data_IF_345327563752
#
_entry.id   IF_345327563752
#
_cell.length_a   1.000
_cell.length_b   1.000
_cell.length_c   1.000
_cell.angle_alpha   90.00
_cell.angle_beta   90.00
_cell.angle_gamma   90.00
#
_symmetry.space_group_name_H-M   'P 1'
#
loop_
_entity.id
_entity.type
_entity.pdbx_description
1 polymer ?
#
# COMPACT_ATOMS: atom_id res chain seq x y z
N UNK A 1 3.28 -20.68 -16.85
CA UNK A 1 3.47 -22.23 -16.77
C UNK A 1 4.64 -22.23 -15.81
N UNK A 2 4.87 -23.39 -14.54
CA UNK A 2 5.53 -23.83 -13.69
C UNK A 2 6.71 -24.07 -14.27
N UNK A 3 7.88 -23.28 -13.50
CA UNK A 3 8.96 -23.09 -14.20
C UNK A 3 9.63 -24.24 -13.46
N UNK A 4 11.23 -24.81 -14.33
CA UNK A 4 11.54 -25.73 -14.07
C UNK A 4 12.88 -25.40 -13.38
N UNK A 5 13.38 -24.63 -13.29
CA UNK A 5 14.66 -24.19 -12.74
C UNK A 5 14.26 -22.38 -12.51
N UNK A 6 15.86 -21.62 -11.79
CA UNK A 6 15.64 -20.66 -11.51
C UNK A 6 15.87 -19.79 -12.70
N UNK A 7 14.90 -18.01 -12.93
CA UNK A 7 14.85 -17.90 -13.84
C UNK A 7 16.32 -16.58 -14.19
N UNK A 8 16.02 -16.24 -15.26
CA UNK A 8 17.78 -15.52 -15.29
C UNK A 8 17.80 -14.14 -14.86
N UNK A 9 18.75 -13.63 -14.33
CA UNK A 9 18.86 -12.41 -13.45
C UNK A 9 18.33 -11.10 -15.15
N UNK A 10 18.19 -10.01 -14.24
CA UNK A 10 17.95 -8.87 -15.78
C UNK A 10 18.84 -7.53 -15.15
N UNK A 11 19.48 -7.34 -16.31
CA UNK A 11 19.96 -5.84 -16.23
C UNK A 11 19.81 -4.92 -17.04
N UNK A 12 19.75 -3.43 -16.41
CA UNK A 12 19.72 -2.32 -17.24
C UNK A 12 20.68 -1.98 -17.89
N UNK A 13 20.98 -1.21 -19.56
CA UNK A 13 22.54 -0.60 -19.98
C UNK A 13 22.17 0.73 -20.01
N UNK A 14 21.53 1.47 -18.90
CA UNK A 14 20.93 2.84 -18.43
C UNK A 14 20.67 3.68 -19.44
N UNK A 15 20.13 3.07 -20.86
CA UNK A 15 19.31 3.94 -22.07
C UNK A 15 17.96 3.43 -21.93
N UNK A 16 17.43 2.27 -21.05
CA UNK A 16 16.38 2.13 -21.32
C UNK A 16 15.95 0.85 -20.84
N UNK A 17 17.20 -0.01 -21.94
CA UNK A 17 16.77 -1.02 -22.21
C UNK A 17 17.05 -2.53 -21.33
N UNK A 18 16.55 -3.00 -20.95
CA UNK A 18 16.52 -4.12 -20.04
C UNK A 18 16.76 -5.58 -20.90
N UNK A 19 18.03 -6.26 -20.73
CA UNK A 19 18.43 -7.68 -20.70
C UNK A 19 18.57 -8.87 -20.11
N UNK A 20 18.52 -10.19 -20.01
CA UNK A 20 18.90 -10.99 -19.20
C UNK A 20 20.19 -11.47 -19.27
N UNK A 21 21.16 -11.74 -18.23
CA UNK A 21 22.43 -12.50 -18.05
C UNK A 21 21.97 -13.49 -17.95
N UNK A 22 22.18 -14.35 -19.39
CA UNK A 22 22.28 -15.74 -18.92
C UNK A 22 23.35 -16.95 -18.38
N UNK A 23 24.58 -16.10 -17.77
CA UNK A 23 25.39 -16.74 -17.28
C UNK A 23 24.78 -16.49 -15.04
N UNK A 24 23.57 -15.85 -15.43
CA UNK A 24 23.20 -16.01 -13.43
C UNK A 24 21.86 -15.97 -13.74
N UNK A 25 21.78 -16.67 -12.70
CA UNK A 25 20.42 -16.33 -12.08
C UNK A 25 19.77 -15.74 -11.18
N UNK A 26 18.56 -15.49 -10.98
CA UNK A 26 18.09 -13.97 -10.46
C UNK A 26 17.96 -14.96 -8.84
N UNK A 27 18.37 -13.92 -7.80
CA UNK A 27 17.73 -13.67 -6.41
C UNK A 27 17.44 -12.76 -5.84
N UNK A 28 16.42 -12.84 -4.82
CA UNK A 28 15.82 -11.74 -4.04
C UNK A 28 16.74 -11.47 -2.95
N UNK A 29 16.25 -10.64 -2.15
CA UNK A 29 16.75 -9.52 -1.09
C UNK A 29 16.04 -10.03 -0.16
N UNK A 30 16.51 -10.05 1.51
CA UNK A 30 15.81 -10.18 2.66
C UNK A 30 16.36 -8.96 3.37
N UNK A 31 16.00 -7.50 3.78
CA UNK A 31 16.82 -6.78 4.49
C UNK A 31 18.51 -6.39 4.16
N UNK A 32 19.32 -6.63 4.07
CA UNK A 32 20.58 -7.04 3.60
C UNK A 32 21.17 -8.15 3.07
N UNK A 33 20.82 -9.30 2.84
CA UNK A 33 21.17 -10.27 2.65
C UNK A 33 20.50 -10.75 1.26
N UNK A 34 21.34 -11.20 0.40
CA UNK A 34 20.55 -11.69 -1.09
C UNK A 34 20.47 -13.61 -0.75
N UNK A 35 19.55 -14.37 -1.41
CA UNK A 35 19.11 -15.26 -0.72
C UNK A 35 18.02 -16.10 -2.07
N UNK A 36 18.58 -17.58 -2.49
CA UNK A 36 18.30 -18.26 -3.34
C UNK A 36 16.42 -17.90 -3.55
N UNK A 37 16.12 -17.50 -4.47
CA UNK A 37 14.25 -17.60 -4.51
C UNK A 37 14.06 -18.88 -4.95
N UNK A 38 12.62 -19.44 -4.44
CA UNK A 38 12.20 -21.10 -4.62
C UNK A 38 11.56 -20.92 -5.53
N UNK A 39 11.81 -21.60 -6.44
CA UNK A 39 11.37 -22.06 -7.93
C UNK A 39 9.70 -21.75 -8.12
N UNK A 40 8.86 -21.78 -7.14
CA UNK A 40 7.67 -22.37 -7.13
C UNK A 40 6.99 -20.79 -6.93
N UNK A 41 7.91 -20.28 -6.40
CA UNK A 41 7.53 -18.47 -5.78
C UNK A 41 7.35 -17.34 -6.63
N UNK A 42 7.86 -18.14 -7.35
CA UNK A 42 7.77 -16.83 -9.31
C UNK A 42 6.46 -17.19 -9.93
N UNK A 43 5.57 -15.81 -9.70
CA UNK A 43 4.90 -15.88 -11.08
C UNK A 43 5.02 -14.88 -11.99
N UNK A 44 4.33 -14.93 -13.31
CA UNK A 44 4.41 -14.24 -14.37
C UNK A 44 4.02 -12.78 -13.50
N UNK A 45 4.48 -11.39 -14.13
CA UNK A 45 4.61 -10.30 -13.84
C UNK A 45 3.57 -9.82 -13.57
N UNK A 46 2.37 -9.43 -12.94
CA UNK A 46 1.02 -9.63 -12.68
C UNK A 46 0.61 -8.22 -14.42
N UNK A 47 -0.25 -8.17 -14.35
CA UNK A 47 -0.88 -7.14 -15.29
C UNK A 47 -0.77 -5.40 -14.78
N UNK A 48 0.14 -4.73 -15.38
CA UNK A 48 -0.15 -3.03 -14.85
C UNK A 48 1.01 -3.24 -14.05
N UNK A 49 1.97 -4.02 -13.78
CA UNK A 49 3.37 -4.19 -13.90
C UNK A 49 4.36 -3.16 -14.47
N UNK A 50 5.69 -2.93 -13.81
CA UNK A 50 6.58 -1.91 -14.69
C UNK A 50 7.86 -2.89 -13.89
N UNK A 51 8.55 -2.21 -15.16
CA UNK A 51 10.60 -2.29 -14.43
C UNK A 51 10.91 -1.25 -14.51
N UNK A 52 11.90 -1.61 -13.33
CA UNK A 52 12.62 0.21 -13.31
C UNK A 52 13.78 -0.82 -13.41
N UNK A 53 14.86 0.18 -13.92
CA UNK A 53 16.31 0.46 -14.06
C UNK A 53 16.47 0.96 -12.74
N UNK A 54 17.98 0.47 -11.85
CA UNK A 54 18.36 0.71 -10.18
C UNK A 54 19.81 1.74 -10.61
N UNK A 55 19.63 3.13 -10.88
CA UNK A 55 20.98 3.66 -11.24
C UNK A 55 21.89 3.50 -10.00
N UNK A 56 23.55 3.07 -10.90
CA UNK A 56 24.89 2.84 -9.83
C UNK A 56 24.23 1.75 -8.66
N UNK A 57 23.42 1.03 -8.86
CA UNK A 57 23.12 -0.55 -8.49
C UNK A 57 23.98 -1.69 -9.16
N UNK A 58 24.31 -2.54 -8.88
CA UNK A 58 24.90 -3.95 -9.31
C UNK A 58 23.62 -4.53 -9.00
N UNK A 59 23.62 -5.76 -9.82
CA UNK A 59 22.54 -6.94 -9.87
C UNK A 59 23.33 -8.23 -9.19
N UNK A 60 23.18 -8.66 -8.23
CA UNK A 60 23.69 -9.66 -7.18
C UNK A 60 22.87 -10.63 -8.15
N UNK A 61 23.55 -12.06 -8.75
CA UNK A 61 22.87 -13.28 -9.07
C UNK A 61 23.83 -14.37 -8.49
N UNK A 62 23.56 -15.60 -9.01
CA UNK A 62 24.08 -17.17 -8.69
C UNK A 62 24.41 -17.61 -10.20
N UNK A 63 25.85 -17.58 -10.08
CA UNK A 63 26.38 -17.88 -11.18
C UNK A 63 26.23 -19.41 -11.74
N UNK A 64 25.30 -19.47 -12.82
CA UNK A 64 25.22 -21.06 -13.44
C UNK A 64 25.89 -22.24 -13.73
N UNK A 65 27.39 -22.28 -13.53
CA UNK A 65 28.48 -23.21 -13.14
C UNK A 65 28.30 -23.37 -12.00
N UNK A 66 28.82 -22.18 -11.19
CA UNK A 66 29.59 -22.56 -9.99
C UNK A 66 29.08 -22.63 -8.76
N UNK A 67 27.45 -21.92 -8.85
CA UNK A 67 26.55 -21.75 -7.93
C UNK A 67 27.08 -20.59 -6.97
N UNK A 68 28.12 -20.22 -6.83
CA UNK A 68 28.44 -18.86 -6.15
C UNK A 68 27.73 -17.45 -6.43
N UNK A 69 27.46 -16.78 -5.56
CA UNK A 69 27.06 -15.55 -5.50
C UNK A 69 28.08 -14.47 -6.56
N UNK A 70 27.38 -14.02 -7.01
CA UNK A 70 28.40 -12.63 -7.86
C UNK A 70 27.83 -11.76 -8.06
N UNK A 71 28.30 -10.35 -8.37
CA UNK A 71 27.76 -9.48 -9.37
C UNK A 71 27.67 -9.20 -10.97
N UNK A 72 26.93 -8.92 -11.24
CA UNK A 72 26.10 -8.52 -12.73
C UNK A 72 27.12 -7.62 -13.26
N UNK A 73 28.17 -7.91 -14.45
CA UNK A 73 29.18 -6.82 -14.57
C UNK A 73 28.73 -6.34 -16.33
N UNK A 74 27.57 -6.56 -16.24
CA UNK A 74 26.96 -6.29 -17.92
C UNK A 74 25.88 -4.83 -17.60
N UNK A 75 25.48 -4.34 -16.43
CA UNK A 75 25.04 -3.24 -16.36
C UNK A 75 24.43 -2.91 -14.72
N UNK A 76 23.11 -2.25 -14.81
CA UNK A 76 22.49 -1.66 -13.87
C UNK A 76 21.51 -3.03 -13.08
N UNK A 77 21.18 -2.97 -11.95
CA UNK A 77 20.30 -4.03 -11.31
C UNK A 77 18.63 -3.47 -12.16
N UNK A 78 18.21 -4.37 -12.00
CA UNK A 78 16.60 -3.91 -12.38
C UNK A 78 15.12 -4.92 -10.99
N UNK A 79 14.53 -3.76 -11.40
CA UNK A 79 13.37 -4.38 -10.09
C UNK A 79 11.96 -4.22 -10.92
N UNK A 80 11.05 -4.69 -10.50
CA UNK A 80 9.41 -4.73 -10.78
C UNK A 80 8.54 -4.42 -9.61
N UNK A 81 8.12 -2.92 -10.08
CA UNK A 81 6.65 -2.64 -9.59
C UNK A 81 5.52 -3.90 -9.79
N UNK A 82 5.31 -4.23 -8.91
CA UNK A 82 3.81 -5.29 -8.37
C UNK A 82 2.67 -4.10 -8.32
N UNK A 83 1.96 -5.29 -9.39
CA UNK A 83 0.20 -3.52 -9.22
C UNK A 83 -0.07 -4.15 -7.98
N UNK A 84 -0.64 -2.93 -7.10
CA UNK A 84 -1.74 -3.46 -5.99
C UNK A 84 -2.46 -5.04 -6.05
N UNK A 85 -3.01 -5.77 -5.21
CA UNK A 85 -3.40 -7.33 -4.98
C UNK A 85 -2.10 -8.35 -4.88
N UNK A 86 -1.20 -7.72 -5.10
CA UNK A 86 -0.19 -8.13 -5.10
C UNK A 86 0.69 -8.49 -4.13
N UNK A 87 1.77 -9.05 -3.03
CA UNK A 87 2.14 -8.81 -2.12
C UNK A 87 3.97 -10.00 -2.44
N UNK A 88 5.05 -8.69 -3.08
CA UNK A 88 6.13 -9.41 -3.00
C UNK A 88 7.15 -10.03 -1.45
N UNK A 89 7.69 -11.23 -2.06
CA UNK A 89 8.05 -11.74 -1.40
C UNK A 89 9.71 -11.64 -0.84
N UNK A 90 10.45 -10.54 -1.27
CA UNK A 90 11.68 -10.56 -1.85
C UNK A 90 11.87 -8.96 -2.93
N UNK A 91 12.94 -8.50 -2.40
CA UNK A 91 13.79 -7.38 -3.08
C UNK A 91 14.80 -7.89 -4.24
N UNK A 92 14.28 -6.01 -5.21
CA UNK A 92 16.17 -6.66 -5.94
C UNK A 92 17.32 -6.81 -5.33
N UNK A 93 17.80 -8.04 -5.98
CA UNK A 93 19.34 -8.12 -4.94
C UNK A 93 20.33 -6.69 -5.72
N UNK A 94 21.18 -6.20 -5.01
CA UNK A 94 22.22 -5.54 -5.73
C UNK A 94 23.28 -4.90 -4.35
N UNK A 95 24.33 -4.62 -5.25
CA UNK A 95 25.47 -3.86 -4.53
C UNK A 95 24.89 -2.37 -5.21
N UNK A 96 24.79 -1.54 -3.52
CA UNK A 96 24.86 -0.06 -4.41
C UNK A 96 26.53 1.05 -4.00
N UNK A 97 26.85 1.57 -5.24
CA UNK A 97 27.83 2.00 -5.46
C UNK A 97 27.96 3.58 -4.57
N UNK A 98 28.95 3.94 -4.52
CA UNK A 98 29.91 5.01 -3.53
C UNK A 98 28.87 6.25 -4.84
N UNK A 99 28.11 6.93 -3.97
CA UNK A 99 27.62 7.93 -4.70
C UNK A 99 26.12 7.90 -5.03
N UNK A 100 25.54 6.72 -5.40
CA UNK A 100 23.97 6.55 -5.70
C UNK A 100 23.24 7.32 -5.54
N UNK A 101 22.31 7.41 -6.17
CA UNK A 101 21.07 8.12 -5.83
C UNK A 101 19.92 7.90 -4.86
N UNK A 102 19.73 7.99 -3.84
CA UNK A 102 18.36 7.60 -3.37
C UNK A 102 17.06 7.46 -4.33
N UNK A 103 16.24 5.89 -4.69
CA UNK A 103 15.68 5.63 -5.49
C UNK A 103 14.02 6.55 -4.36
N UNK A 104 13.40 6.64 -5.89
CA UNK A 104 12.17 7.12 -5.83
C UNK A 104 10.94 6.10 -5.09
N UNK A 105 10.08 7.00 -4.42
CA UNK A 105 9.10 5.87 -3.64
C UNK A 105 8.35 4.98 -3.93
N UNK A 106 9.11 3.79 -4.50
CA UNK A 106 8.35 3.24 -5.62
C UNK A 106 8.63 1.32 -4.66
N UNK A 107 8.30 0.23 -5.01
CA UNK A 107 8.18 -1.23 -4.63
C UNK A 107 9.72 -1.69 -5.40
N UNK A 108 10.45 -2.05 -4.59
CA UNK A 108 11.81 -2.57 -5.75
C UNK A 108 11.86 -4.02 -5.48
N UNK A 109 10.23 -4.74 -6.03
CA UNK A 109 10.35 -6.36 -5.95
C UNK A 109 11.56 -7.04 -7.17
N UNK A 110 12.23 -7.74 -6.67
CA UNK A 110 13.24 -8.79 -7.30
C UNK A 110 12.59 -9.61 -8.69
N UNK A 111 13.19 -9.21 -9.94
CA UNK A 111 12.77 -9.51 -11.45
C UNK A 111 13.60 -10.40 -11.83
N UNK A 112 13.13 -11.15 -12.82
CA UNK A 112 13.73 -12.03 -13.69
C UNK A 112 12.86 -12.30 -15.11
N UNK A 113 13.79 -13.18 -15.77
CA UNK A 113 13.21 -13.39 -17.44
C UNK A 113 13.79 -14.70 -17.49
N UNK A 114 12.86 -15.14 -18.16
CA UNK A 114 12.55 -16.64 -18.57
C UNK A 114 11.43 -16.94 -19.91
N UNK A 115 11.64 -17.65 -20.68
CA UNK A 115 10.45 -18.22 -21.51
C UNK A 115 10.02 -17.07 -22.56
N UNK A 116 10.59 -16.18 -22.70
CA UNK A 116 9.67 -14.75 -23.06
C UNK A 116 8.70 -13.93 -22.25
N UNK A 117 8.90 -14.45 -20.85
CA UNK A 117 7.97 -13.47 -20.03
C UNK A 117 8.99 -13.16 -18.52
N UNK A 118 8.52 -11.68 -17.79
CA UNK A 118 8.84 -11.49 -16.86
C UNK A 118 8.46 -12.05 -15.58
N UNK A 119 8.93 -13.01 -14.42
CA UNK A 119 8.67 -13.46 -13.48
C UNK A 119 9.36 -12.34 -11.95
N UNK A 120 8.40 -12.73 -11.27
CA UNK A 120 8.62 -11.93 -9.77
C UNK A 120 8.11 -12.68 -8.60
N UNK A 121 8.58 -13.08 -7.59
CA UNK A 121 8.35 -13.75 -6.39
C UNK A 121 7.43 -13.19 -5.37
N UNK A 122 6.32 -13.26 -5.74
CA UNK A 122 4.76 -12.96 -4.93
C UNK A 122 3.86 -13.86 -5.03
N UNK A 123 2.79 -13.37 -4.36
CA UNK A 123 1.24 -13.82 -4.04
C UNK A 123 -0.14 -12.67 -4.28
N UNK A 124 -1.06 -13.32 -5.17
CA UNK A 124 -2.05 -12.55 -5.09
C UNK A 124 -2.69 -13.04 -4.10
N UNK A 125 -2.95 -11.44 -3.26
CA UNK A 125 -3.45 -11.42 -1.63
C UNK A 125 -5.14 -11.04 -1.87
N UNK A 126 -5.32 -10.24 -2.56
CA UNK A 126 -6.66 -9.91 -3.07
C UNK A 126 -7.68 -10.18 -4.47
N UNK A 127 -8.72 -10.57 -4.62
CA UNK A 127 -9.08 -11.31 -5.50
C UNK A 127 -10.41 -9.88 -6.23
N UNK A 128 -10.68 -9.01 -5.51
CA UNK A 128 -11.54 -7.95 -5.92
C UNK A 128 -11.00 -6.92 -6.93
N UNK A 129 -11.50 -7.43 -8.25
CA UNK A 129 -10.54 -6.46 -9.25
C UNK A 129 -10.66 -4.82 -9.41
N UNK A 130 -11.11 -4.44 -8.24
CA UNK A 130 -11.59 -2.49 -8.51
C UNK A 130 -10.49 -2.13 -8.76
N UNK A 131 -9.56 -2.00 -9.05
CA UNK A 131 -8.27 -1.48 -8.68
C UNK A 131 -7.25 -1.95 -10.22
N UNK A 132 -7.80 -2.63 -11.02
CA UNK A 132 -7.03 -3.64 -11.73
C UNK A 132 -7.13 -2.84 -13.49
N UNK A 133 -6.20 -2.59 -13.83
CA UNK A 133 -6.01 -2.26 -14.96
C UNK A 133 -6.85 -1.88 -16.14
N UNK A 134 -7.26 -3.05 -16.33
CA UNK A 134 -7.97 -3.88 -17.60
C UNK A 134 -9.50 -3.09 -17.40
N UNK A 135 -9.75 -2.71 -15.81
CA UNK A 135 -11.14 -2.39 -15.82
C UNK A 135 -10.87 -0.77 -15.58
N UNK A 136 -10.45 -0.18 -16.24
CA UNK A 136 -10.70 1.78 -16.63
C UNK A 136 -10.26 2.26 -17.99
N UNK A 137 -11.41 2.26 -18.34
CA UNK A 137 -11.69 2.98 -20.02
C UNK A 137 -11.24 4.25 -19.52
N UNK A 138 -10.41 5.17 -20.59
CA UNK A 138 -10.09 5.99 -19.96
C UNK A 138 -11.11 7.35 -20.90
N UNK A 139 -11.76 6.95 -21.65
CA UNK A 139 -12.77 8.03 -22.06
C UNK A 139 -14.11 7.97 -21.42
N UNK A 140 -14.84 6.47 -20.76
CA UNK A 140 -15.35 6.82 -19.48
C UNK A 140 -15.11 7.59 -18.37
N UNK A 141 -14.12 7.67 -17.86
CA UNK A 141 -13.73 8.32 -17.08
C UNK A 141 -13.19 9.81 -17.16
N UNK A 142 -12.95 10.13 -18.85
CA UNK A 142 -13.22 11.69 -19.03
C UNK A 142 -14.25 12.16 -18.92
N UNK A 143 -15.25 11.62 -19.78
CA UNK A 143 -16.62 11.96 -19.34
C UNK A 143 -17.24 11.69 -17.85
N UNK A 144 -16.81 10.60 -17.36
CA UNK A 144 -17.23 10.72 -16.14
C UNK A 144 -16.73 11.90 -14.99
N UNK A 145 -15.71 12.64 -15.36
CA UNK A 145 -14.62 13.92 -14.88
C UNK A 145 -15.86 15.00 -15.35
N UNK A 146 -16.02 15.18 -16.36
CA UNK A 146 -17.01 16.18 -17.14
C UNK A 146 -18.16 16.49 -16.53
N UNK A 147 -18.92 15.14 -16.93
CA UNK A 147 -20.20 15.10 -15.96
C UNK A 147 -20.90 15.53 -14.74
N UNK A 148 -19.43 15.10 -13.41
CA UNK A 148 -19.52 15.48 -12.27
C UNK A 148 -19.08 16.82 -11.80
N UNK A 149 -17.95 17.25 -12.50
CA UNK A 149 -17.31 18.67 -12.23
C UNK A 149 -18.09 19.88 -13.05
N UNK A 150 -19.20 19.34 -13.31
CA UNK A 150 -20.29 20.15 -14.30
C UNK A 150 -21.65 20.86 -13.09
N UNK A 151 -21.89 19.00 -12.71
CA UNK A 151 -23.00 18.62 -11.91
C UNK A 151 -22.44 19.24 -10.25
N UNK A 152 -21.06 19.16 -9.74
CA UNK A 152 -20.51 19.91 -8.59
C UNK A 152 -19.52 21.07 -8.52
N UNK A 153 -20.02 21.79 -9.44
CA UNK A 153 -19.22 23.17 -10.61
C UNK A 153 -18.42 24.15 -9.12
N UNK A 154 -18.76 24.19 -7.99
CA UNK A 154 -18.48 24.91 -6.80
C UNK A 154 -17.42 23.99 -5.41
N UNK A 155 -17.16 22.52 -5.79
CA UNK A 155 -17.28 21.64 -5.16
C UNK A 155 -15.76 21.33 -5.02
N UNK A 156 -15.13 21.75 -4.22
CA UNK A 156 -13.27 21.99 -4.45
C UNK A 156 -12.98 20.28 -4.26
N UNK A 157 -13.63 19.63 -3.40
CA UNK A 157 -13.06 18.00 -3.22
C UNK A 157 -13.37 17.25 -4.86
N UNK A 158 -14.37 17.60 -5.57
CA UNK A 158 -14.58 16.65 -6.77
C UNK A 158 -13.67 17.51 -7.62
N UNK A 159 -13.78 18.96 -7.74
CA UNK A 159 -12.35 19.58 -8.57
C UNK A 159 -11.19 18.71 -8.07
N UNK A 160 -10.61 18.75 -7.27
CA UNK A 160 -9.44 18.17 -6.29
C UNK A 160 -9.56 16.71 -7.18
N UNK A 161 -10.26 15.99 -6.49
CA UNK A 161 -10.42 14.08 -7.13
C UNK A 161 -10.30 14.37 -8.75
N UNK A 162 -10.83 15.31 -9.60
CA UNK A 162 -10.87 15.85 -11.11
C UNK A 162 -9.12 15.26 -11.70
N UNK A 163 -8.96 16.76 -11.21
CA UNK A 163 -7.86 17.45 -11.92
C UNK A 163 -6.31 16.54 -11.25
N UNK A 164 -6.09 16.30 -10.16
CA UNK A 164 -5.07 16.23 -9.48
C UNK A 164 -5.02 14.02 -9.26
N UNK A 165 -6.47 13.94 -8.86
CA UNK A 165 -6.34 12.47 -8.47
C UNK A 165 -6.52 11.91 -9.90
N UNK A 166 -7.55 11.95 -10.81
CA UNK A 166 -8.21 11.08 -11.42
C UNK A 166 -6.90 11.04 -13.48
N UNK A 167 -7.00 12.18 -13.45
CA UNK A 167 -6.49 12.63 -14.54
C UNK A 167 -5.21 12.82 -14.60
N UNK A 168 -4.59 13.31 -13.50
CA UNK A 168 -3.14 13.49 -12.96
C UNK A 168 -2.62 12.61 -12.55
N UNK A 169 -2.60 11.93 -11.22
CA UNK A 169 -2.21 10.70 -10.85
C UNK A 169 -2.70 9.49 -10.84
N UNK A 170 -3.72 9.18 -11.86
CA UNK A 170 -4.45 8.16 -12.22
C UNK A 170 -5.04 7.81 -11.38
N UNK A 171 -5.08 8.29 -10.28
CA UNK A 171 -5.52 7.03 -9.42
C UNK A 171 -6.87 6.36 -9.03
N UNK A 172 -6.93 4.92 -8.89
CA UNK A 172 -7.80 4.07 -9.06
C UNK A 172 -9.48 4.47 -8.16
N UNK A 173 -8.55 4.79 -6.91
CA UNK A 173 -10.49 5.51 -6.09
C UNK A 173 -11.22 6.31 -6.80
N UNK A 174 -10.14 7.55 -6.97
CA UNK A 174 -10.65 8.67 -7.85
C UNK A 174 -11.60 8.23 -9.55
N UNK A 175 -10.87 7.37 -10.16
CA UNK A 175 -11.72 7.14 -11.16
C UNK A 175 -12.38 6.10 -11.05
N UNK A 176 -12.59 5.06 -10.30
CA UNK A 176 -14.33 4.41 -9.73
C UNK A 176 -15.03 5.45 -9.06
N UNK A 177 -14.70 6.38 -8.82
CA UNK A 177 -16.11 7.18 -8.37
C UNK A 177 -16.44 8.24 -9.48
N UNK A 178 -15.61 8.64 -10.27
CA UNK A 178 -15.99 9.15 -11.68
C UNK A 178 -16.67 8.14 -12.63
N UNK A 179 -16.62 7.24 -12.60
CA UNK A 179 -17.26 6.07 -13.12
C UNK A 179 -18.34 5.05 -12.80
N UNK A 180 -18.53 6.00 -11.34
CA UNK A 180 -20.07 5.57 -10.65
C UNK A 180 -20.04 4.11 -9.91
N UNK A 181 -18.53 4.09 -9.41
CA UNK A 181 -18.10 2.20 -8.59
C UNK A 181 -17.97 2.69 -7.26
N UNK A 182 -17.88 1.37 -6.28
CA UNK A 182 -16.90 0.95 -5.76
C UNK A 182 -16.27 2.25 -4.51
N UNK A 183 -15.03 1.96 -4.05
CA UNK A 183 -14.76 3.09 -3.33
C UNK A 183 -14.59 4.49 -3.39
N UNK A 184 -15.23 5.04 -3.05
CA UNK A 184 -14.76 6.67 -3.55
C UNK A 184 -13.81 7.79 -2.32
N UNK A 185 -12.75 8.01 -2.87
CA UNK A 185 -11.91 9.01 -2.42
C UNK A 185 -12.10 10.32 -1.42
N UNK A 186 -12.50 10.78 -0.10
CA UNK A 186 -12.65 11.69 0.56
C UNK A 186 -11.53 12.59 1.29
N UNK A 187 -10.53 13.36 0.54
CA UNK A 187 -9.65 13.70 0.63
C UNK A 187 -9.70 14.73 2.06
N UNK A 188 -9.48 14.69 3.52
CA UNK A 188 -10.19 15.85 4.20
C UNK A 188 -8.62 16.77 4.96
N UNK A 189 -7.83 15.97 4.91
CA UNK A 189 -7.00 17.10 6.29
C UNK A 189 -5.45 17.70 5.44
N UNK A 190 -5.31 19.22 5.06
CA UNK A 190 -4.07 19.35 4.59
C UNK A 190 -2.73 19.53 5.58
N UNK A 191 -2.93 18.63 7.15
CA UNK A 191 -1.78 18.87 7.73
C UNK A 191 -1.53 17.32 8.37
N UNK A 192 -0.37 17.02 8.54
CA UNK A 192 -0.12 15.61 9.24
C UNK A 192 0.77 15.82 10.51
N UNK A 193 0.27 14.79 11.52
CA UNK A 193 1.09 14.75 12.99
C UNK A 193 2.18 13.94 13.22
N UNK A 194 2.95 13.35 11.73
CA UNK A 194 3.95 12.61 11.80
C UNK A 194 4.51 13.31 10.27
N UNK A 195 6.21 13.16 11.13
CA UNK A 195 7.37 13.27 9.88
C UNK A 195 7.64 12.16 8.92
N UNK A 196 7.15 11.33 8.03
CA UNK A 196 7.19 9.63 7.74
C UNK A 196 8.73 10.34 7.04
N UNK A 197 9.48 8.94 7.09
CA UNK A 197 10.89 9.60 6.28
C UNK A 197 10.49 9.45 4.74
N UNK A 198 9.61 8.54 4.38
CA UNK A 198 9.03 8.05 2.99
C UNK A 198 7.82 8.45 2.46
N UNK A 199 7.27 9.83 3.06
CA UNK A 199 5.71 10.65 2.62
C UNK A 199 5.65 10.82 1.43
N UNK A 200 4.48 9.99 0.79
CA UNK A 200 4.20 10.21 -0.45
C UNK A 200 3.52 11.97 -0.65
N UNK A 201 3.01 12.51 0.17
CA UNK A 201 2.47 13.80 0.27
C UNK A 201 2.98 14.79 0.72
N UNK A 202 4.47 14.80 1.03
CA UNK A 202 5.13 15.80 1.08
C UNK A 202 6.72 15.47 2.02
N UNK A 203 7.30 15.46 1.22
CA UNK A 203 9.07 15.83 1.33
C UNK A 203 9.75 16.85 1.68
N UNK A 204 10.28 16.75 2.88
CA UNK A 204 11.38 18.16 3.13
C UNK A 204 12.03 18.66 1.76
N UNK A 205 12.27 19.82 1.79
CA UNK A 205 12.98 20.32 0.57
C UNK A 205 14.31 20.04 0.83
N UNK A 206 15.03 19.43 2.10
CA UNK A 206 16.23 19.26 2.37
C UNK A 206 16.53 17.82 1.99
N UNK A 207 15.45 16.90 1.21
CA UNK A 207 15.82 15.29 1.09
C UNK A 207 15.61 15.17 -0.33
N UNK A 208 16.38 14.56 -0.99
CA UNK A 208 16.94 14.37 -2.26
C UNK A 208 15.22 13.67 -3.12
N UNK A 209 14.85 13.26 -2.79
CA UNK A 209 13.13 12.32 -3.31
C UNK A 209 11.91 13.39 -3.29
N UNK A 210 11.22 13.26 -3.90
CA UNK A 210 10.28 14.19 -4.58
C UNK A 210 8.70 13.16 -4.13
N UNK A 211 7.89 13.62 -3.30
CA UNK A 211 6.56 13.22 -3.08
C UNK A 211 5.93 12.86 -4.23
N UNK A 212 5.30 11.78 -4.18
CA UNK A 212 4.22 11.28 -5.71
C UNK A 212 3.15 11.64 -5.96
N UNK A 213 3.06 12.76 -4.73
CA UNK A 213 1.47 12.89 -4.91
C UNK A 213 1.45 14.64 -3.93
N UNK A 214 0.62 15.59 -4.14
CA UNK A 214 0.61 16.69 -3.75
C UNK A 214 -0.26 16.55 -2.60
N UNK A 215 -0.05 17.52 -1.25
CA UNK A 215 -0.61 17.46 0.03
C UNK A 215 -2.10 18.53 -0.69
N UNK A 216 -3.42 17.86 -0.20
CA UNK A 216 -4.41 19.15 -0.26
C UNK A 216 -4.07 20.34 0.83
N UNK A 217 -4.02 21.36 0.17
CA UNK A 217 -4.20 22.38 0.42
C UNK A 217 -5.16 23.25 1.29
N UNK A 218 -6.37 22.31 1.24
CA UNK A 218 -7.52 23.11 2.04
C UNK A 218 -8.22 22.32 3.23
N UNK A 219 -8.93 22.47 3.72
CA UNK A 219 -10.50 22.45 4.19
C UNK A 219 -11.32 22.37 3.87
N UNK A 220 -11.73 20.68 3.68
CA UNK A 220 -13.38 21.07 3.21
C UNK A 220 -14.45 21.18 4.17
N UNK A 221 -15.37 21.81 3.64
CA UNK A 221 -16.85 21.93 4.89
C UNK A 221 -17.39 20.41 4.55
N UNK A 222 -18.31 20.52 5.67
CA UNK A 222 -19.14 19.04 5.58
C UNK A 222 -20.24 19.14 4.63
N UNK A 223 -20.52 20.17 3.87
CA UNK A 223 -21.22 20.62 2.86
C UNK A 223 -20.80 19.84 1.27
N UNK A 224 -19.68 19.92 1.19
CA UNK A 224 -18.40 19.67 0.47
C UNK A 224 -18.56 18.38 -0.02
N UNK A 225 -18.28 17.66 1.76
CA UNK A 225 -18.29 15.78 1.70
C UNK A 225 -19.33 15.52 1.55
N UNK A 226 -20.49 15.78 2.04
CA UNK A 226 -21.87 15.36 1.63
C UNK A 226 -22.18 15.60 0.40
N UNK A 227 -21.87 16.70 -0.29
CA UNK A 227 -22.91 16.57 -1.96
C UNK A 227 -22.59 15.83 -2.27
N UNK A 228 -21.57 15.44 -2.81
CA UNK A 228 -21.14 13.68 -3.73
C UNK A 228 -20.91 12.36 -2.95
N UNK A 229 -20.69 12.58 -1.62
CA UNK A 229 -20.55 10.91 -1.34
C UNK A 229 -22.04 10.33 -0.50
N UNK A 230 -23.21 10.78 -0.37
CA UNK A 230 -24.68 10.76 -0.65
C UNK A 230 -25.07 9.88 -1.69
N UNK A 231 -24.99 10.81 -2.97
CA UNK A 231 -25.31 10.36 -4.10
C UNK A 231 -24.47 8.98 -4.06
N UNK A 232 -23.33 9.18 -4.28
CA UNK A 232 -22.23 8.11 -4.36
C UNK A 232 -22.45 6.36 -4.07
N UNK A 233 -23.05 6.84 -2.61
CA UNK A 233 -23.54 5.45 -1.33
C UNK A 233 -24.36 4.64 -1.86
N UNK A 234 -25.52 6.21 -2.74
CA UNK A 234 -26.88 5.44 -2.92
C UNK A 234 -26.57 4.53 -4.38
N UNK A 235 -25.96 4.77 -4.81
CA UNK A 235 -26.17 4.49 -6.20
C UNK A 235 -24.91 3.34 -6.59
N UNK A 236 -24.02 3.54 -6.11
CA UNK A 236 -22.85 2.80 -6.53
C UNK A 236 -23.03 1.71 -5.98
N UNK A 237 -22.35 -0.40 -6.85
CA UNK A 237 -22.33 -1.07 -6.44
C UNK A 237 -20.81 -1.13 -5.58
N UNK A 238 -21.20 -2.37 -4.71
CA UNK A 238 -20.57 -2.20 -3.32
C UNK A 238 -19.43 -0.86 -2.70
N UNK A 239 -21.31 0.25 -2.34
CA UNK A 239 -20.98 1.45 -1.94
C UNK A 239 -19.98 1.36 -0.64
N UNK A 240 -18.64 2.46 -0.96
CA UNK A 240 -17.76 2.60 0.09
C UNK A 240 -17.26 3.73 0.17
N UNK A 241 -16.59 4.88 0.90
CA UNK A 241 -16.02 5.83 0.94
C UNK A 241 -15.53 5.81 1.79
N UNK A 242 -13.87 6.48 1.65
CA UNK A 242 -12.72 6.33 2.55
C UNK A 242 -12.22 7.62 2.44
N UNK A 243 -12.13 8.46 4.30
CA UNK A 243 -11.28 9.26 4.33
C UNK A 243 -9.99 9.08 4.58
N UNK A 244 -8.99 9.59 4.27
CA UNK A 244 -7.15 9.34 4.29
C UNK A 244 -6.87 8.66 3.33
N UNK A 245 -6.33 9.94 2.23
CA UNK A 245 -5.48 9.64 0.55
C UNK A 245 -4.32 9.91 0.66
N UNK A 246 -3.76 9.71 -0.29
CA UNK A 246 -2.05 9.53 -0.47
C UNK A 246 -2.23 11.40 -0.80
N UNK A 247 -2.97 11.90 -1.60
CA UNK A 247 -2.78 13.12 -1.63
C UNK A 247 -3.02 13.97 -0.31
N UNK A 248 -3.37 13.66 0.50
CA UNK A 248 -3.35 14.67 2.44
C UNK A 248 -2.70 14.14 2.96
N UNK A 249 -2.85 14.60 3.99
CA UNK A 249 -2.13 14.31 5.58
C UNK A 249 -2.97 13.83 6.52
N UNK A 250 -2.71 13.73 7.92
CA UNK A 250 -3.45 12.73 8.59
C UNK A 250 -5.27 12.81 8.59
N UNK A 251 -6.39 12.64 8.52
CA UNK A 251 -7.28 12.86 8.54
C UNK A 251 -8.36 12.63 9.97
N UNK A 252 -7.49 12.69 10.67
CA UNK A 252 -8.11 12.19 12.58
C UNK A 252 -7.56 13.89 12.99
N UNK A 253 -7.05 14.45 12.81
CA UNK A 253 -6.87 15.87 12.94
C UNK A 253 -8.37 17.12 12.36
N UNK A 254 -8.93 16.09 11.62
CA UNK A 254 -10.10 16.58 10.81
C UNK A 254 -11.36 16.22 11.58
N UNK A 255 -10.86 15.29 12.61
CA UNK A 255 -11.82 14.34 12.97
C UNK A 255 -13.45 14.96 13.27
N UNK A 256 -13.42 16.45 14.03
CA UNK A 256 -14.86 17.25 14.65
C UNK A 256 -15.80 17.64 12.72
N UNK A 257 -14.93 17.85 11.76
CA UNK A 257 -15.66 17.90 10.80
C UNK A 257 -15.65 16.59 9.92
N UNK A 258 -14.99 15.60 10.11
CA UNK A 258 -15.61 14.30 9.94
C UNK A 258 -16.54 13.26 10.39
N UNK A 259 -17.12 13.70 11.63
CA UNK A 259 -18.08 13.45 12.55
C UNK A 259 -19.28 14.08 12.15
N UNK A 260 -19.70 15.49 12.09
CA UNK A 260 -20.27 15.95 11.59
C UNK A 260 -20.74 15.26 9.79
N UNK A 261 -19.42 15.38 9.32
CA UNK A 261 -19.86 14.79 8.03
C UNK A 261 -20.85 13.55 7.78
N UNK A 262 -20.06 12.33 9.08
CA UNK A 262 -20.45 10.92 8.78
C UNK A 262 -22.20 11.29 9.20
N UNK A 263 -22.43 12.00 10.61
CA UNK A 263 -24.04 12.31 11.01
C UNK A 263 -24.50 12.82 10.02
N UNK A 264 -24.28 13.45 9.03
CA UNK A 264 -25.00 14.26 8.25
C UNK A 264 -25.42 13.23 6.93
N UNK A 265 -24.08 12.80 6.77
CA UNK A 265 -24.51 11.49 5.22
C UNK A 265 -25.22 10.18 5.91
N UNK A 266 -25.32 9.83 7.55
CA UNK A 266 -26.56 8.81 7.98
C UNK A 266 -27.74 9.27 8.33
N UNK A 267 -28.29 10.57 7.87
CA UNK A 267 -29.45 11.31 8.03
C UNK A 267 -29.67 10.66 6.65
N UNK A 268 -29.41 10.76 5.35
CA UNK A 268 -29.67 10.66 3.98
C UNK A 268 -29.68 9.46 3.55
N UNK A 269 -28.79 8.45 4.12
CA UNK A 269 -28.39 7.00 3.43
C UNK A 269 -27.68 6.03 4.92
N UNK A 270 -28.43 4.74 4.47
CA UNK A 270 -27.77 3.72 5.61
C UNK A 270 -26.92 2.93 4.14
N UNK A 271 -26.79 3.44 3.36
CA UNK A 271 -26.00 2.55 2.68
C UNK A 271 -24.16 2.69 2.93
N UNK A 272 -23.98 1.37 2.18
CA UNK A 272 -22.30 1.56 1.88
C UNK A 272 -21.32 1.87 3.24
N UNK A 273 -20.06 1.33 3.07
CA UNK A 273 -19.25 1.61 3.81
C UNK A 273 -18.89 3.07 4.39
N UNK A 274 -18.39 3.76 5.11
CA UNK A 274 -17.43 4.33 5.84
C UNK A 274 -16.19 4.16 6.62
N UNK A 275 -15.73 3.93 5.74
CA UNK A 275 -13.85 4.00 6.01
C UNK A 275 -13.05 5.08 6.50
N UNK A 276 -12.04 5.27 6.93
CA UNK A 276 -10.98 6.11 7.57
C UNK A 276 -9.51 5.30 7.36
N UNK A 277 -8.69 5.78 6.75
CA UNK A 277 -7.42 5.57 6.30
C UNK A 277 -6.91 6.67 7.20
N UNK A 278 -5.52 5.96 8.19
CA UNK A 278 -5.09 6.87 8.98
C UNK A 278 -3.57 6.26 9.71
N UNK A 279 -3.01 7.04 10.42
CA UNK A 279 -2.14 6.65 11.56
C UNK A 279 -2.45 6.29 12.74
N UNK A 280 -4.11 6.22 12.78
CA UNK A 280 -4.21 5.98 14.24
C UNK A 280 -4.02 6.81 15.38
N UNK A 281 -3.48 7.93 15.35
CA UNK A 281 -2.80 8.74 16.52
C UNK A 281 -3.74 9.27 17.40
N UNK A 282 -5.12 9.03 17.19
CA UNK A 282 -6.24 9.96 18.10
C UNK A 282 -7.41 8.97 18.63
N UNK A 283 -7.02 8.00 19.54
CA UNK A 283 -7.64 7.27 19.81
C UNK A 283 -9.39 7.77 20.43
N UNK A 284 -9.57 8.93 21.09
CA UNK A 284 -10.37 9.71 21.06
C UNK A 284 -11.77 9.93 20.00
N UNK A 285 -10.99 10.44 18.71
CA UNK A 285 -11.35 11.13 17.89
C UNK A 285 -12.39 10.02 17.14
N UNK A 286 -11.23 8.49 17.27
CA UNK A 286 -11.89 7.07 16.98
C UNK A 286 -13.12 7.12 17.35
N UNK A 287 -12.88 7.13 18.31
CA UNK A 287 -14.38 6.49 19.10
C UNK A 287 -15.48 7.71 18.68
N UNK A 288 -15.26 8.45 18.88
CA UNK A 288 -16.18 9.73 18.43
C UNK A 288 -16.97 9.90 17.14
N UNK A 289 -16.16 9.17 15.77
CA UNK A 289 -16.15 8.93 14.73
C UNK A 289 -17.07 7.51 14.79
N UNK A 290 -16.58 6.45 15.41
CA UNK A 290 -17.70 5.23 15.78
C UNK A 290 -18.98 5.76 16.29
N UNK A 291 -18.88 6.44 17.05
CA UNK A 291 -20.38 7.06 17.91
C UNK A 291 -20.96 7.87 16.53
N UNK A 292 -20.81 8.42 15.69
CA UNK A 292 -20.94 9.10 14.79
C UNK A 292 -21.77 7.90 13.53
N UNK A 293 -21.47 6.08 13.94
CA UNK A 293 -21.36 6.19 12.77
C UNK A 293 -20.01 5.34 11.25
N UNK A 294 -18.91 5.61 11.88
CA UNK A 294 -17.85 4.99 11.16
C UNK A 294 -17.92 3.57 11.21
N UNK A 295 -17.82 3.25 10.42
CA UNK A 295 -17.39 1.29 10.29
C UNK A 295 -16.38 0.68 9.78
N UNK A 296 -15.35 1.41 9.92
CA UNK A 296 -14.17 0.65 9.53
C UNK A 296 -12.84 1.89 9.85
N UNK A 297 -11.79 1.34 9.99
CA UNK A 297 -10.18 1.66 10.45
C UNK A 297 -9.51 1.31 9.40
N UNK A 298 -8.42 1.69 8.63
CA UNK A 298 -7.02 1.58 7.99
C UNK A 298 -5.91 2.03 9.01
N UNK A 299 -5.42 1.55 9.42
CA UNK A 299 -4.17 1.92 10.58
C UNK A 299 -2.81 1.74 9.55
N UNK A 300 -2.26 2.48 9.20
CA UNK A 300 -1.03 2.31 8.19
C UNK A 300 0.71 2.25 9.56
N UNK A 301 1.24 1.31 8.80
CA UNK A 301 2.50 0.96 10.39
C UNK A 301 3.61 0.28 8.92
N UNK A 302 4.66 0.56 9.38
CA UNK A 302 5.82 -0.40 9.03
C UNK A 302 6.13 -1.36 9.79
N UNK A 303 5.63 -1.55 10.96
CA UNK A 303 6.01 -2.18 12.13
C UNK A 303 5.45 -2.06 13.12
N UNK A 304 4.94 -3.68 13.40
CA UNK A 304 4.31 -3.66 14.99
C UNK A 304 5.05 -3.56 16.18
N UNK A 305 6.22 -3.31 16.32
CA UNK A 305 6.86 -2.77 16.67
C UNK A 305 7.53 -1.37 17.54
N UNK A 306 7.39 -0.81 18.21
CA UNK A 306 7.14 0.32 18.92
C UNK A 306 8.85 0.59 17.85
N UNK A 307 10.08 0.62 18.37
CA UNK A 307 11.44 0.65 18.09
C UNK A 307 11.65 0.99 16.85
N UNK A 308 10.69 0.04 15.47
CA UNK A 308 10.69 0.07 14.42
C UNK A 308 9.82 1.22 13.67
N UNK A 309 8.99 1.51 14.68
CA UNK A 309 7.76 2.28 14.27
C UNK A 309 8.73 3.68 14.53
N UNK A 310 9.09 4.06 15.59
CA UNK A 310 9.57 5.36 15.85
C UNK A 310 10.14 6.19 14.74
N UNK A 311 11.30 5.46 14.50
CA UNK A 311 12.21 6.15 13.59
C UNK A 311 11.64 6.26 12.10
N UNK A 312 10.68 5.82 11.73
CA UNK A 312 9.90 5.49 10.23
C UNK A 312 8.88 6.80 10.39
N UNK A 313 7.79 6.93 11.36
CA UNK A 313 6.90 7.52 10.99
C UNK A 313 7.29 8.88 11.82
N UNK A 314 8.27 8.96 12.76
CA UNK A 314 8.45 10.47 13.73
C UNK A 314 7.19 10.56 14.15
N UNK A 315 6.59 10.55 15.21
CA UNK A 315 5.37 10.49 15.68
C UNK A 315 5.47 11.96 15.84
N UNK A 316 4.65 12.91 15.54
CA UNK A 316 4.23 14.80 16.53
C UNK A 316 3.11 14.69 17.19
N UNK A 317 3.04 14.74 18.77
CA UNK A 317 1.79 14.78 19.77
C UNK A 317 0.93 13.28 19.51
N UNK A 318 1.74 11.54 19.59
CA UNK A 318 1.24 10.89 19.80
C UNK A 318 2.48 9.61 19.99
N UNK A 319 2.09 8.46 20.71
CA UNK A 319 2.44 7.53 21.00
C UNK A 319 1.96 6.29 20.06
N UNK A 320 3.01 4.90 19.67
CA UNK A 320 2.66 4.04 19.24
C UNK A 320 1.53 2.95 20.27
N UNK A 321 1.57 3.47 21.83
CA UNK A 321 0.30 2.93 21.93
C UNK A 321 -1.19 3.71 21.60
N UNK A 322 -0.91 4.53 21.46
CA UNK A 322 -2.87 4.99 20.83
C UNK A 322 -2.62 4.54 19.46
N UNK A 323 -1.94 3.75 18.29
CA UNK A 323 -2.72 3.09 17.44
C UNK A 323 -2.67 2.13 17.66
N UNK A 324 -2.39 1.46 18.74
CA UNK A 324 -3.48 -0.22 19.48
C UNK A 324 -4.37 0.38 20.03
N UNK A 325 -4.51 1.59 20.75
CA UNK A 325 -6.01 1.88 21.02
C UNK A 325 -6.87 2.27 20.39
N UNK A 326 -6.74 2.81 18.81
CA UNK A 326 -7.31 3.25 17.47
C UNK A 326 -8.00 1.69 17.84
N UNK A 327 -7.44 1.26 17.29
CA UNK A 327 -7.98 -0.53 16.82
C UNK A 327 -8.73 -1.13 17.67
N UNK A 328 -8.28 -0.89 19.32
CA UNK A 328 -8.93 -1.75 19.74
C UNK A 328 -10.55 -0.88 20.52
N UNK A 329 -10.70 0.59 19.70
CA UNK A 329 -11.74 1.16 19.99
C UNK A 329 -12.74 0.70 19.00
N UNK A 330 -12.16 0.34 17.64
CA UNK A 330 -12.66 0.27 16.59
C UNK A 330 -13.62 -0.68 16.64
N UNK A 331 -12.72 -2.15 17.22
CA UNK A 331 -13.34 -3.26 17.06
C UNK A 331 -14.35 -3.84 18.50
N UNK A 332 -14.34 -2.83 19.91
CA UNK A 332 -15.06 -2.87 20.65
C UNK A 332 -16.77 -2.01 20.19
N UNK A 333 -16.55 -1.19 19.66
CA UNK A 333 -18.10 -0.26 18.79
C UNK A 333 -18.69 -1.67 17.15
N UNK A 334 -18.21 -2.74 17.51
CA UNK A 334 -18.37 -3.82 16.03
C UNK A 334 -17.79 -3.50 14.88
N UNK A 335 -16.84 -2.41 14.68
CA UNK A 335 -16.30 -2.39 13.95
C UNK A 335 -15.61 -3.20 12.94
N UNK A 336 -14.78 -2.44 11.57
CA UNK A 336 -13.80 -3.10 11.12
C UNK A 336 -12.18 -3.03 11.39
N UNK A 337 -11.58 -2.84 11.91
CA UNK A 337 -10.44 -2.60 11.99
C UNK A 337 -9.34 -3.66 11.38
N UNK A 338 -8.30 -2.95 10.27
CA UNK A 338 -7.95 -3.25 9.70
C UNK A 338 -5.76 -2.54 9.97
N UNK A 339 -4.91 -3.10 9.73
CA UNK A 339 -3.20 -2.22 9.29
C UNK A 339 -3.43 -2.59 7.68
N UNK A 340 -2.66 -1.05 7.51
CA UNK A 340 -1.93 -1.43 6.13
C UNK A 340 -0.50 -1.57 6.64
N UNK A 341 -0.50 -2.28 6.16
CA UNK A 341 1.15 -3.28 6.65
C UNK A 341 2.38 -2.91 5.65
N UNK A 342 3.00 -2.06 5.73
CA UNK A 342 3.92 -2.24 4.74
C UNK A 342 5.28 -3.63 5.28
N UNK A 343 5.19 -4.19 3.82
CA UNK A 343 5.87 -5.18 4.08
C UNK A 343 7.26 -5.12 3.03
N UNK A 344 8.35 -5.37 4.34
CA UNK A 344 9.37 -5.23 3.68
C UNK A 344 10.40 -6.87 4.17
N UNK A 345 10.86 -7.62 3.23
CA UNK A 345 11.36 -8.77 3.38
C UNK A 345 12.72 -8.34 3.85
N UNK A 346 12.81 -9.38 5.07
CA UNK A 346 14.17 -8.62 6.63
C UNK A 346 12.97 -8.16 7.27
N UNK A 347 12.38 -7.17 7.68
CA UNK A 347 11.95 -6.73 8.33
C UNK A 347 10.61 -7.26 9.01
N UNK A 348 9.63 -6.80 8.43
CA UNK A 348 8.61 -7.49 8.21
C UNK A 348 8.36 -9.19 8.27
N UNK A 349 8.82 -10.14 8.58
CA UNK A 349 8.91 -11.52 8.52
C UNK A 349 10.70 -11.87 9.81
N UNK A 350 10.96 -10.45 10.10
CA UNK A 350 11.66 -10.97 11.63
C UNK A 350 11.15 -11.58 12.53
N UNK A 351 11.80 -12.42 13.36
CA UNK A 351 11.06 -14.01 14.24
C UNK A 351 10.40 -12.54 15.25
N UNK A 352 11.24 -11.39 15.43
CA UNK A 352 10.59 -10.17 16.91
C UNK A 352 9.36 -9.65 16.14
N UNK A 353 8.83 -9.60 14.64
CA UNK A 353 7.80 -8.53 14.04
C UNK A 353 7.18 -9.85 14.22
N UNK A 354 7.28 -10.86 14.06
CA UNK A 354 6.55 -12.01 13.75
C UNK A 354 5.73 -11.90 15.24
N UNK A 355 6.16 -12.19 16.13
CA UNK A 355 5.46 -12.19 17.53
C UNK A 355 4.98 -10.26 18.28
N UNK A 356 5.58 -9.51 17.45
CA UNK A 356 4.25 -8.67 17.65
C UNK A 356 3.46 -8.30 17.23
N UNK A 357 3.53 -8.87 15.87
CA UNK A 357 1.92 -8.56 14.85
C UNK A 357 1.33 -9.82 15.76
N UNK A 358 1.76 -11.04 16.29
CA UNK A 358 0.69 -11.60 16.78
C UNK A 358 0.04 -11.28 18.13
N UNK A 359 1.05 -10.52 19.08
CA UNK A 359 0.21 -10.04 20.04
C UNK A 359 -0.82 -8.61 19.59
N UNK A 360 -0.17 -8.29 18.20
CA UNK A 360 -0.95 -6.89 18.13
C UNK A 360 -2.44 -7.80 17.84
N UNK A 361 -2.82 -8.60 16.98
CA UNK A 361 -3.94 -9.32 16.41
C UNK A 361 -4.51 -9.62 18.12
N UNK A 362 -4.43 -10.38 18.91
CA UNK A 362 -4.50 -10.89 19.90
C UNK A 362 -5.73 -10.08 20.64
N UNK A 363 -4.55 -8.88 20.85
CA UNK A 363 -4.79 -7.93 21.57
C UNK A 363 -6.14 -6.55 21.59
N UNK A 364 -6.05 -6.30 20.01
CA UNK A 364 -6.98 -5.96 19.26
C UNK A 364 -8.16 -5.93 18.34
N UNK A 365 -7.63 -7.51 18.58
CA UNK A 365 -9.10 -8.05 18.12
C UNK A 365 -9.19 -7.86 16.33
N UNK A 366 -8.04 -7.27 15.98
CA UNK A 366 -7.63 -7.12 14.50
C UNK A 366 -8.35 -7.58 13.22
N UNK A 367 -9.15 -7.77 11.95
CA UNK A 367 -10.52 -7.94 11.38
C UNK A 367 -9.66 -8.12 10.09
N UNK A 368 -8.64 -7.18 9.72
CA UNK A 368 -7.88 -7.39 8.44
C UNK A 368 -6.57 -6.94 8.47
N UNK A 369 -5.18 -7.67 8.05
CA UNK A 369 -4.14 -7.29 7.07
C UNK A 369 -4.02 -6.70 6.10
N UNK A 370 -3.78 -5.61 5.44
CA UNK A 370 -3.35 -5.50 3.98
C UNK A 370 -2.00 -5.40 3.68
N UNK A 371 -1.62 -6.27 3.07
CA UNK A 371 0.14 -6.99 2.72
C UNK A 371 0.45 -5.47 1.79
N UNK A 372 0.62 -4.70 2.01
CA UNK A 372 1.44 -3.67 1.08
C UNK A 372 2.07 -3.91 1.00
N UNK A 373 3.18 -3.63 -0.03
CA UNK A 373 4.92 -3.96 -0.73
C UNK A 373 5.13 -2.20 -0.52
N UNK A 374 6.51 -1.98 0.54
CA UNK A 374 6.79 -0.86 1.00
C UNK A 374 7.51 -0.31 -0.39
N UNK A 375 7.27 0.94 -0.35
CA UNK A 375 7.25 2.04 -1.42
C UNK A 375 8.50 3.08 -1.20
N UNK A 376 9.69 2.25 -0.75
CA UNK A 376 10.47 3.58 -0.33
C UNK A 376 12.15 2.35 -0.89
N UNK A 377 13.45 3.27 -0.92
CA UNK A 377 14.63 2.68 -1.57
C UNK A 377 14.85 1.65 -0.32
N UNK A 378 15.18 0.46 -0.07
CA UNK A 378 15.60 -0.95 0.93
C UNK A 378 16.86 0.26 1.59
N UNK A 379 18.17 0.32 1.04
CA UNK A 379 19.23 0.87 1.48
C UNK A 379 19.00 2.20 2.79
N UNK A 380 18.19 3.28 2.09
CA UNK A 380 17.79 4.41 2.77
C UNK A 380 16.65 3.94 4.22
N UNK A 381 15.54 2.99 3.65
CA UNK A 381 15.10 2.66 4.80
C UNK A 381 15.48 2.19 6.28
N UNK A 382 16.44 0.99 5.87
CA UNK A 382 17.18 0.14 6.81
C UNK A 382 17.79 0.99 7.35
N UNK A 383 18.83 1.97 6.82
CA UNK A 383 19.98 2.94 7.15
C UNK A 383 19.15 3.99 8.41
N UNK A 384 18.00 4.69 7.73
CA UNK A 384 17.16 5.80 9.12
C UNK A 384 16.21 4.93 10.08
N UNK A 385 15.96 3.73 9.72
CA UNK A 385 15.69 3.07 11.10
C UNK A 385 16.72 2.25 11.62
N UNK A 386 18.30 2.55 11.79
CA UNK A 386 19.38 2.03 12.11
C UNK A 386 19.93 0.46 12.08
N UNK A 387 19.16 -0.21 11.08
CA UNK A 387 19.27 -1.76 11.19
C UNK A 387 20.86 -2.06 10.17
N UNK A 388 21.68 -1.95 10.61
CA UNK A 388 23.12 -2.43 10.33
C UNK A 388 23.49 -4.17 9.81
N UNK A 389 22.43 -4.99 10.18
CA UNK A 389 22.88 -6.49 9.84
C UNK A 389 21.28 -6.88 9.60
N UNK A 390 20.83 -8.08 8.91
CA UNK A 390 19.79 -8.90 9.01
C UNK A 390 19.52 -9.74 10.30
N UNK A 391 18.94 -9.38 10.56
CA UNK A 391 18.34 -10.49 12.05
C UNK A 391 18.12 -11.83 11.41
N UNK A 392 17.57 -12.71 12.23
CA UNK A 392 16.79 -14.00 11.97
C UNK A 392 15.87 -13.82 11.41
N UNK A 393 15.22 -13.78 9.98
CA UNK A 393 13.46 -13.80 9.39
C UNK A 393 13.12 -15.56 8.68
N UNK A 394 12.22 -15.52 8.63
CA UNK A 394 11.33 -16.96 8.43
C UNK A 394 10.95 -16.81 6.72
N UNK A 395 10.77 -15.44 6.50
CA UNK A 395 10.15 -15.46 4.90
C UNK A 395 8.63 -13.91 4.72
N UNK A 396 8.78 -14.17 4.07
CA UNK A 396 7.45 -13.11 4.42
C UNK A 396 6.23 -13.95 3.74
N UNK A 397 6.35 -15.23 2.85
CA UNK A 397 5.62 -16.48 2.53
C UNK A 397 5.18 -17.59 4.58
N UNK A 398 6.13 -17.50 4.56
CA UNK A 398 5.91 -18.51 5.53
C UNK A 398 5.19 -17.42 6.78
N UNK A 399 5.20 -16.66 6.88
CA UNK A 399 4.50 -15.46 7.93
C UNK A 399 3.28 -15.27 7.78
N UNK A 400 2.96 -15.39 6.36
CA UNK A 400 1.80 -15.13 6.09
C UNK A 400 0.65 -16.58 6.14
N UNK A 401 1.56 -17.70 5.66
CA UNK A 401 1.43 -19.17 6.34
C UNK A 401 0.63 -19.06 7.48
N UNK A 402 1.59 -18.88 8.29
CA UNK A 402 1.75 -19.11 9.93
C UNK A 402 0.93 -18.16 10.70
N UNK A 403 0.61 -16.46 10.33
CA UNK A 403 -0.54 -16.07 10.88
C UNK A 403 -2.21 -16.46 10.20
N UNK A 404 -2.11 -17.00 9.61
CA UNK A 404 -3.68 -17.49 8.69
C UNK A 404 -4.03 -18.45 9.47
N UNK A 405 -2.72 -19.34 9.77
CA UNK A 405 -2.85 -20.75 10.66
C UNK A 405 -3.11 -20.71 12.02
N UNK A 406 -2.78 -19.52 12.71
CA UNK A 406 -2.97 -19.07 13.52
C UNK A 406 -4.09 -18.00 13.97
N UNK A 407 -4.43 -17.54 13.17
CA UNK A 407 -5.31 -16.37 13.24
C UNK A 407 -6.51 -16.58 12.11
N UNK A 408 -7.00 -17.71 11.92
CA UNK A 408 -8.14 -18.39 10.61
C UNK A 408 -8.94 -17.00 10.72
N UNK A 409 -9.43 -16.18 11.35
CA UNK A 409 -10.88 -15.41 10.94
C UNK A 409 -10.10 -14.10 10.76
N UNK A 410 -8.62 -13.76 11.28
CA UNK A 410 -8.16 -12.79 10.34
C UNK A 410 -8.22 -12.87 8.36
N UNK A 411 -8.74 -11.79 8.19
CA UNK A 411 -8.66 -11.48 6.52
C UNK A 411 -7.34 -10.64 6.06
N UNK A 412 -7.25 -11.42 4.78
CA UNK A 412 -5.74 -10.65 4.19
C UNK A 412 -6.32 -10.51 2.97
N UNK A 413 -5.84 -8.87 2.28
CA UNK A 413 -6.23 -8.52 1.30
C UNK A 413 -5.72 -6.98 1.07
N UNK A 414 -6.01 -6.16 0.00
CA UNK A 414 -5.05 -5.19 -0.18
C UNK A 414 -6.35 -3.52 -0.02
N UNK A 415 -7.05 -4.32 -0.43
CA UNK A 415 -8.50 -3.03 -0.56
C UNK A 415 -9.23 -2.86 0.29
N UNK A 416 -10.03 -1.50 1.16
CA UNK A 416 -11.11 -1.51 2.08
C UNK A 416 -12.05 -2.44 1.54
N UNK A 417 -12.78 -3.23 2.60
CA UNK A 417 -14.18 -3.92 2.29
C UNK A 417 -15.21 -3.20 2.60
N UNK A 418 -15.85 -3.56 1.30
CA UNK A 418 -17.35 -3.04 1.47
C UNK A 418 -18.47 -3.40 2.52
N UNK A 419 -19.45 -3.24 3.04
CA UNK A 419 -20.00 -3.40 3.68
C UNK A 419 -20.92 -4.88 3.59
N UNK A 420 -21.15 -5.05 2.36
CA UNK A 420 -21.64 -6.69 1.58
C UNK A 420 -20.49 -7.11 1.82
N UNK A 421 -19.30 -7.12 1.68
CA UNK A 421 -18.10 -8.57 2.35
C UNK A 421 -17.72 -8.63 3.96
N UNK A 422 -18.23 -7.23 4.49
CA UNK A 422 -17.96 -7.55 5.82
C UNK A 422 -18.84 -8.14 6.74
N UNK A 423 -20.05 -8.31 5.84
CA UNK A 423 -21.22 -8.83 6.83
C UNK A 423 -21.41 -9.94 6.19
N UNK A 424 -21.47 -10.32 4.93
CA UNK A 424 -21.68 -11.57 4.00
C UNK A 424 -20.36 -12.35 3.50
N UNK A 425 -20.19 -13.03 2.56
CA UNK A 425 -19.40 -14.01 2.36
C UNK A 425 -18.05 -13.13 2.03
N UNK A 426 -16.76 -12.95 2.55
CA UNK A 426 -15.92 -12.14 2.33
C UNK A 426 -14.74 -12.40 0.91
N UNK A 427 -15.63 -13.71 0.65
CA UNK A 427 -14.57 -14.43 0.22
C UNK A 427 -15.72 -14.34 -1.73
N UNK A 428 -16.28 -13.81 -1.43
CA UNK A 428 -17.37 -13.70 -2.96
C UNK A 428 -18.13 -12.35 -2.76
N UNK A 429 -18.24 -11.66 -1.96
CA UNK A 429 -19.07 -10.30 -1.64
C UNK A 429 -18.16 -9.12 -2.00
N UNK A 430 -18.09 -9.20 -3.72
CA UNK A 430 -17.08 -7.99 -3.70
C UNK A 430 -16.96 -7.74 -5.34
N UNK A 431 -16.35 -6.78 -6.18
CA UNK A 431 -16.13 -6.78 -7.53
C UNK A 431 -15.75 -7.93 -8.35
N UNK A 432 -16.26 -8.45 -9.16
CA UNK A 432 -15.97 -9.57 -10.14
C UNK A 432 -15.92 -8.68 -11.68
N UNK A 433 -15.44 -9.49 -12.51
CA UNK A 433 -15.32 -9.34 -13.88
C UNK A 433 -16.87 -9.60 -14.89
#
# INVERSE_FOLDING_TARGET
MTLTASPYLLYSDGNGNIFEDTSLYAVGRSGWDALPVPVEDWIELPDGGSLYELPERIGIGIDVITGELRLCEKGWAVAAFIPPAHTGFYIAAYETKPGAPTLPLFCYTAVAWQNDQFYVPAVRIEQDIRQECAGFDADKVKLGVEHLTKAYPHNRLVNHLANNCALTYHCPAARNYFIGRWECPVPASPACNANCVGCISLQPDEETIVSTQDRLQFKPTVEEIVEFTVPHLETAPYPLISFGQGCEGEPLLMWETLEKAIIEIRKHTSKGSININTNGSKPDAVKRLCEAGLNSIRVSTNSARSEVYMPYYRPNNYQFEDIVESLKVVNSFGGWPSINYFVFPGMTDSIAEYEALRKLIRETGLKMIQWRNFNIDPDWYLGKIGVTETGEFMGVKQLMDLIREEFPHLKYGYYNPPMERIKGKYEVDFAHF
#
